data_IF_271805293463
#
_entry.id   IF_271805293463
#
_cell.length_a   1.000
_cell.length_b   1.000
_cell.length_c   1.000
_cell.angle_alpha   90.00
_cell.angle_beta   90.00
_cell.angle_gamma   90.00
#
_symmetry.space_group_name_H-M   'P 1'
#
loop_
_entity.id
_entity.type
_entity.pdbx_description
1 polymer ?
#
# COMPACT_ATOMS: atom_id res chain seq x y z
N UNK A 1 5.87 3.00 17.36
CA UNK A 1 5.06 3.45 16.49
C UNK A 1 6.15 5.00 16.25
N UNK A 2 6.49 4.49 15.06
CA UNK A 2 7.35 6.15 14.86
C UNK A 2 6.27 7.04 14.07
N UNK A 3 5.83 8.34 14.49
CA UNK A 3 5.39 9.40 13.26
C UNK A 3 6.90 9.31 12.55
N UNK A 4 6.85 9.75 11.13
CA UNK A 4 8.12 10.26 10.69
C UNK A 4 8.25 11.37 10.94
N UNK A 5 8.93 11.24 11.90
CA UNK A 5 9.79 12.83 12.91
C UNK A 5 11.21 12.54 12.14
N UNK A 6 11.17 12.86 10.95
CA UNK A 6 12.84 13.43 10.24
C UNK A 6 12.12 14.65 9.81
N UNK A 7 13.98 15.42 9.61
CA UNK A 7 13.82 16.78 8.63
C UNK A 7 13.47 16.39 7.42
N UNK A 8 12.57 17.08 7.01
CA UNK A 8 11.70 16.81 5.77
C UNK A 8 10.38 16.34 5.86
N UNK A 9 9.89 15.84 6.63
CA UNK A 9 8.51 15.19 6.71
C UNK A 9 7.24 16.57 6.52
N UNK A 10 6.79 16.94 5.36
CA UNK A 10 5.98 18.13 5.50
C UNK A 10 4.80 17.60 5.46
N UNK A 11 3.37 17.54 6.53
CA UNK A 11 2.64 17.18 6.89
C UNK A 11 1.40 17.53 5.98
N UNK A 12 1.79 18.77 4.91
CA UNK A 12 0.86 18.80 3.84
C UNK A 12 0.70 18.41 2.54
N UNK A 13 2.60 17.20 2.44
CA UNK A 13 2.47 16.63 1.54
C UNK A 13 1.77 14.63 2.20
N UNK A 14 2.04 14.62 3.34
CA UNK A 14 1.91 13.43 3.55
C UNK A 14 1.58 13.62 5.68
N UNK A 15 0.50 12.62 5.83
CA UNK A 15 0.63 12.85 7.13
C UNK A 15 -0.30 11.41 7.88
N UNK A 16 0.55 10.39 8.46
CA UNK A 16 0.15 9.36 8.68
C UNK A 16 1.29 9.25 9.57
N UNK A 17 0.84 7.57 10.50
CA UNK A 17 1.56 7.27 10.83
C UNK A 17 2.24 5.59 10.49
N UNK A 18 3.48 5.05 10.41
CA UNK A 18 3.65 3.91 10.18
C UNK A 18 4.71 3.03 10.75
N UNK A 19 4.37 1.98 10.71
CA UNK A 19 5.25 1.18 11.05
C UNK A 19 6.03 -0.12 9.52
N UNK A 20 7.34 0.32 9.91
CA UNK A 20 7.45 -0.89 8.59
C UNK A 20 8.29 -2.01 9.07
N UNK A 21 8.22 -2.73 8.01
CA UNK A 21 8.18 -4.12 8.80
C UNK A 21 9.06 -4.99 7.24
N UNK A 22 10.42 -5.56 7.07
CA UNK A 22 11.27 -5.88 6.24
C UNK A 22 11.38 -7.28 6.57
N UNK A 23 11.90 -8.41 5.18
CA UNK A 23 12.18 -9.54 5.41
C UNK A 23 13.80 -9.91 6.41
N UNK A 24 13.80 -9.33 7.25
CA UNK A 24 14.40 -9.80 8.76
C UNK A 24 13.53 -9.97 9.95
N UNK A 25 12.46 -8.84 10.05
CA UNK A 25 11.83 -9.10 10.93
C UNK A 25 10.53 -10.39 10.33
N UNK A 26 10.76 -11.22 9.41
CA UNK A 26 10.03 -12.22 9.30
C UNK A 26 11.05 -13.30 9.32
N UNK A 27 10.13 -13.98 10.33
CA UNK A 27 10.96 -15.70 10.70
C UNK A 27 10.24 -16.46 9.35
N UNK A 28 11.32 -16.50 8.27
CA UNK A 28 10.36 -17.54 7.20
C UNK A 28 10.28 -19.06 7.92
N UNK A 29 9.90 -19.46 9.23
CA UNK A 29 9.20 -20.35 9.60
C UNK A 29 7.94 -21.50 8.76
N UNK A 30 7.55 -22.83 8.91
CA UNK A 30 6.68 -23.15 8.06
C UNK A 30 5.47 -22.20 8.30
N UNK A 31 4.91 -21.88 7.20
CA UNK A 31 3.88 -20.91 7.26
C UNK A 31 2.63 -21.36 8.73
N UNK A 32 2.26 -20.48 8.87
CA UNK A 32 1.81 -20.81 10.08
C UNK A 32 0.01 -20.02 10.00
N UNK A 33 -0.63 -20.61 10.42
CA UNK A 33 -2.26 -20.25 10.24
C UNK A 33 -2.97 -19.35 10.94
N UNK A 34 -2.09 -19.64 11.93
CA UNK A 34 -2.37 -18.64 13.76
C UNK A 34 -1.41 -17.16 13.17
N UNK A 35 -0.52 -16.73 12.42
CA UNK A 35 0.15 -16.22 12.09
C UNK A 35 -0.31 -14.86 11.82
N UNK A 36 -0.62 -13.69 11.63
CA UNK A 36 -1.13 -12.85 11.08
C UNK A 36 -0.40 -12.32 9.06
N UNK A 37 1.01 -12.38 9.34
CA UNK A 37 2.11 -12.14 8.91
C UNK A 37 1.53 -13.34 7.74
N UNK A 38 1.55 -14.34 7.88
CA UNK A 38 1.41 -15.54 7.36
C UNK A 38 0.34 -15.99 6.23
N UNK A 39 -0.93 -15.15 7.14
CA UNK A 39 -2.46 -15.20 6.45
C UNK A 39 -2.13 -13.93 5.18
N UNK A 40 -1.81 -12.81 5.78
CA UNK A 40 -1.64 -11.67 5.11
C UNK A 40 -0.72 -12.27 3.52
N UNK A 41 0.75 -12.49 3.57
CA UNK A 41 1.35 -12.90 2.50
C UNK A 41 0.31 -14.26 1.68
N UNK A 42 0.18 -14.71 2.36
CA UNK A 42 -0.85 -15.68 1.31
C UNK A 42 -1.91 -15.61 0.70
N UNK A 43 -2.91 -14.53 1.15
CA UNK A 43 -3.42 -13.46 0.59
C UNK A 43 -3.41 -12.78 -0.50
N UNK A 44 -1.90 -12.06 -0.33
CA UNK A 44 -1.70 -10.71 -1.05
C UNK A 44 -1.15 -11.71 -2.34
N UNK A 45 -0.65 -13.34 -2.32
CA UNK A 45 0.02 -13.98 -3.36
C UNK A 45 -1.37 -14.41 -4.42
N UNK A 46 -2.11 -15.24 -3.99
CA UNK A 46 -3.50 -15.49 -4.07
C UNK A 46 -3.69 -13.76 -5.38
N UNK A 47 -4.00 -12.81 -4.51
CA UNK A 47 -4.30 -11.92 -5.65
C UNK A 47 -3.04 -11.18 -6.36
N UNK A 48 -1.84 -11.43 -6.28
CA UNK A 48 -1.19 -11.58 -7.42
C UNK A 48 -1.07 -12.39 -8.46
N UNK A 49 -1.30 -13.83 -7.97
CA UNK A 49 -1.71 -14.87 -9.10
C UNK A 49 -2.77 -13.97 -9.86
N UNK A 50 -4.04 -13.29 -9.27
CA UNK A 50 -5.25 -13.17 -10.29
C UNK A 50 -4.75 -11.93 -10.89
N UNK A 51 -4.32 -11.03 -11.03
CA UNK A 51 -3.50 -9.96 -11.60
C UNK A 51 -2.76 -10.32 -12.66
N UNK A 52 -1.70 -11.36 -12.54
CA UNK A 52 -0.67 -12.02 -13.45
C UNK A 52 -1.78 -12.83 -14.46
N UNK A 53 -2.60 -13.58 -14.13
CA UNK A 53 -3.68 -13.59 -15.20
C UNK A 53 -4.33 -13.00 -15.94
N UNK A 54 -5.10 -11.94 -15.78
CA UNK A 54 -5.44 -10.73 -15.92
C UNK A 54 -4.68 -10.17 -16.91
N UNK A 55 -3.11 -10.00 -16.37
CA UNK A 55 -1.64 -8.82 -17.02
C UNK A 55 -0.89 -10.25 -17.30
N UNK A 56 -1.36 -11.03 -18.30
CA UNK A 56 -0.46 -12.05 -18.64
C UNK A 56 1.20 -12.09 -18.79
N UNK A 57 1.53 -11.06 -19.77
CA UNK A 57 2.84 -10.49 -19.46
C UNK A 57 3.01 -10.44 -18.18
N UNK A 58 2.84 -9.97 -17.07
CA UNK A 58 3.94 -9.94 -15.77
C UNK A 58 4.02 -11.30 -15.24
N UNK A 59 3.05 -12.77 -15.87
CA UNK A 59 3.94 -14.19 -15.47
C UNK A 59 5.44 -13.90 -15.84
N UNK A 60 6.16 -13.65 -17.06
CA UNK A 60 7.62 -13.92 -17.88
C UNK A 60 8.26 -12.52 -16.76
N UNK A 61 7.58 -11.37 -15.58
CA UNK A 61 8.66 -10.84 -14.63
C UNK A 61 8.76 -10.94 -13.10
N UNK A 62 10.19 -11.43 -13.05
CA UNK A 62 9.96 -12.30 -11.94
C UNK A 62 10.31 -10.63 -11.00
N UNK A 63 9.57 -10.65 -9.82
CA UNK A 63 9.08 -9.79 -8.80
C UNK A 63 8.93 -11.18 -7.51
N UNK A 64 9.60 -10.17 -6.61
CA UNK A 64 9.55 -10.95 -5.40
C UNK A 64 8.69 -9.42 -4.21
N UNK A 65 8.48 -9.44 -3.23
CA UNK A 65 8.02 -8.64 -1.87
C UNK A 65 8.22 -9.49 -0.62
N UNK A 66 9.44 -8.27 -0.30
CA UNK A 66 9.92 -8.82 1.01
C UNK A 66 9.88 -7.78 2.49
N UNK A 67 9.05 -6.70 2.33
CA UNK A 67 8.21 -5.58 3.17
C UNK A 67 7.23 -5.48 3.31
N UNK A 68 6.65 -4.95 4.27
CA UNK A 68 5.12 -4.19 4.41
C UNK A 68 4.72 -2.71 4.96
N UNK A 69 4.43 -1.90 5.04
CA UNK A 69 4.26 -0.90 5.89
C UNK A 69 2.95 -0.86 6.54
N UNK A 70 2.23 -1.16 8.08
CA UNK A 70 1.20 -0.82 8.74
C UNK A 70 1.13 0.65 8.82
N UNK A 71 -0.02 1.71 8.09
CA UNK A 71 -0.40 2.96 7.89
C UNK A 71 -1.73 3.20 8.68
N UNK A 72 -1.58 4.14 9.89
CA UNK A 72 -2.70 4.97 10.59
C UNK A 72 -2.83 6.40 9.99
N UNK A 73 -3.69 6.20 9.46
CA UNK A 73 -4.00 7.95 8.85
C UNK A 73 -5.11 8.04 9.76
N UNK A 74 -4.99 9.50 10.90
CA UNK A 74 -6.00 9.81 11.27
C UNK A 74 -7.09 10.98 10.82
N UNK A 75 -7.64 11.74 11.53
CA UNK A 75 -8.75 12.89 10.81
C UNK A 75 -7.54 14.06 10.71
N UNK A 76 -7.88 14.49 9.25
CA UNK A 76 -7.13 15.22 8.37
C UNK A 76 -6.04 15.02 8.01
N UNK A 77 -5.50 13.69 8.26
CA UNK A 77 -4.34 13.21 7.53
C UNK A 77 -4.54 12.97 6.47
N UNK A 78 -3.66 11.95 5.93
CA UNK A 78 -3.82 11.33 4.26
C UNK A 78 -1.98 11.82 3.32
N UNK A 79 -2.17 11.45 2.07
CA UNK A 79 -1.36 11.62 1.26
C UNK A 79 -1.34 12.74 0.15
N UNK A 80 -1.51 13.67 0.50
CA UNK A 80 -2.41 14.87 -0.30
C UNK A 80 -1.39 15.38 -1.65
N UNK A 81 -0.69 14.42 -1.93
CA UNK A 81 -0.26 14.93 -3.31
C UNK A 81 0.08 13.90 -4.48
N UNK A 82 0.29 14.23 -5.44
CA UNK A 82 0.07 12.92 -6.35
C UNK A 82 1.17 12.43 -6.57
N UNK A 83 1.33 11.62 -7.10
CA UNK A 83 3.10 10.91 -6.92
C UNK A 83 2.50 9.24 -7.22
N UNK A 84 4.18 8.87 -8.22
CA UNK A 84 4.55 7.69 -8.37
C UNK A 84 5.15 7.33 -7.07
N UNK A 85 5.08 5.44 -7.25
CA UNK A 85 5.57 4.67 -6.65
C UNK A 85 7.40 4.32 -6.81
N UNK A 86 7.54 4.32 -7.88
CA UNK A 86 8.52 4.39 -8.84
C UNK A 86 9.84 5.37 -8.65
N UNK A 87 10.86 5.38 -8.99
CA UNK A 87 11.75 6.47 -8.61
C UNK A 87 12.77 6.43 -8.85
N UNK A 88 13.97 7.43 -8.21
CA UNK A 88 15.36 6.95 -8.59
C UNK A 88 15.53 6.14 -7.09
N UNK A 89 17.19 5.24 -7.40
CA UNK A 89 17.99 4.97 -6.28
C UNK A 89 16.67 3.78 -6.13
N UNK A 90 16.58 3.38 -5.01
CA UNK A 90 15.77 2.48 -4.47
C UNK A 90 14.73 2.17 -4.50
N UNK A 91 14.63 3.10 -5.49
CA UNK A 91 12.63 3.17 -5.90
C UNK A 91 12.54 2.39 -7.61
N UNK A 92 13.68 2.39 -8.25
CA UNK A 92 13.86 1.81 -9.13
C UNK A 92 13.21 1.05 -9.55
N UNK A 93 13.82 0.47 -8.60
CA UNK A 93 12.96 -1.29 -9.07
C UNK A 93 11.84 -1.83 -8.14
N UNK A 94 10.80 -1.12 -8.13
CA UNK A 94 9.37 -0.79 -7.66
C UNK A 94 8.68 -1.39 -9.15
N UNK A 95 8.40 -2.80 -8.68
CA UNK A 95 7.12 -2.99 -10.09
C UNK A 95 5.89 -3.03 -10.04
N UNK A 96 5.21 -3.24 -8.73
CA UNK A 96 3.70 -3.21 -8.72
C UNK A 96 3.87 -2.66 -6.91
N UNK A 97 2.87 -2.26 -6.33
CA UNK A 97 2.18 -1.69 -5.57
C UNK A 97 0.78 -2.78 -4.84
N UNK A 98 1.04 -2.78 -3.75
CA UNK A 98 -0.27 -3.22 -3.22
C UNK A 98 -0.75 -2.69 -1.97
N UNK A 99 -2.23 -2.49 -1.92
CA UNK A 99 -2.60 -1.99 -0.50
C UNK A 99 -4.04 -2.41 -0.08
N UNK A 100 -3.66 -3.11 1.27
CA UNK A 100 -5.35 -3.48 1.91
C UNK A 100 -5.78 -2.69 2.94
N UNK A 101 -6.69 -2.79 2.65
CA UNK A 101 -7.68 -1.95 3.69
C UNK A 101 -8.15 -2.56 4.61
N UNK A 102 -7.90 -2.80 6.45
CA UNK A 102 -7.93 -2.98 7.28
C UNK A 102 -8.89 -2.74 7.97
N UNK A 103 -9.82 -1.49 7.44
CA UNK A 103 -11.29 -1.30 8.09
C UNK A 103 -11.96 -0.37 6.60
N UNK A 104 -13.11 -0.47 6.92
CA UNK A 104 -14.51 0.38 5.89
C UNK A 104 -14.80 1.76 6.95
N UNK A 105 -14.01 2.81 6.44
CA UNK A 105 -14.67 3.87 5.92
C UNK A 105 -16.37 4.17 5.31
N UNK A 106 -16.63 5.02 6.54
CA UNK A 106 -18.12 5.66 6.31
C UNK A 106 -17.70 6.92 4.68
N UNK A 107 -18.90 7.23 3.89
CA UNK A 107 -18.58 7.67 2.83
C UNK A 107 -18.03 8.86 3.11
N UNK A 108 -18.63 9.48 4.14
CA UNK A 108 -18.81 10.95 4.33
C UNK A 108 -17.65 10.83 5.06
N UNK A 109 -16.68 10.01 5.37
CA UNK A 109 -15.09 10.12 6.27
C UNK A 109 -14.29 10.18 4.80
N UNK A 110 -14.88 10.14 3.91
CA UNK A 110 -13.67 10.47 2.47
C UNK A 110 -12.44 9.27 2.73
N UNK A 111 -10.88 9.68 2.62
CA UNK A 111 -9.92 8.70 2.58
C UNK A 111 -9.55 7.78 1.46
N UNK A 112 -10.39 8.07 0.65
CA UNK A 112 -10.22 7.01 -1.11
C UNK A 112 -9.07 7.28 -0.79
N UNK A 113 -8.12 6.24 -1.64
CA UNK A 113 -7.01 5.90 -2.71
C UNK A 113 -7.48 6.62 -4.40
N UNK A 114 -7.36 7.33 -4.91
CA UNK A 114 -7.42 8.15 -6.55
C UNK A 114 -6.59 8.59 -6.79
N UNK A 115 -6.75 7.41 -8.26
CA UNK A 115 -5.86 7.39 -9.39
C UNK A 115 -6.14 8.45 -10.24
N UNK A 116 -5.00 9.19 -10.94
CA UNK A 116 -5.28 10.78 -11.63
C UNK A 116 -5.34 10.31 -12.74
N UNK A 117 -4.96 9.57 -13.65
CA UNK A 117 -4.74 9.21 -15.46
C UNK A 117 -5.98 8.04 -15.53
N UNK A 118 -6.16 7.11 -14.29
CA UNK A 118 -7.44 6.33 -14.44
C UNK A 118 -8.70 6.71 -14.06
N UNK A 119 -8.75 8.07 -13.43
CA UNK A 119 -9.99 8.54 -12.93
C UNK A 119 -11.02 8.16 -12.35
N UNK A 120 -10.34 7.13 -11.26
CA UNK A 120 -10.80 6.26 -10.31
C UNK A 120 -10.61 6.54 -8.89
N UNK A 121 -11.88 6.58 -8.15
CA UNK A 121 -11.46 6.47 -6.86
C UNK A 121 -11.80 5.03 -5.98
N UNK A 122 -10.84 4.34 -4.89
CA UNK A 122 -11.19 3.20 -4.53
C UNK A 122 -11.28 3.80 -2.69
N UNK A 123 -12.72 3.10 -2.54
CA UNK A 123 -13.27 3.66 -1.39
C UNK A 123 -12.61 2.82 0.07
N UNK A 124 -12.21 2.96 1.46
CA UNK A 124 -11.72 2.05 2.07
C UNK A 124 -12.64 1.17 2.60
N UNK A 125 -12.83 -0.08 2.02
CA UNK A 125 -13.74 -1.20 2.07
C UNK A 125 -12.29 -2.01 2.96
N UNK A 126 -13.22 -2.80 4.45
CA UNK A 126 -12.17 -3.61 4.85
C UNK A 126 -12.22 -4.71 4.09
N UNK A 127 -10.91 -5.86 4.05
CA UNK A 127 -10.37 -6.73 3.41
C UNK A 127 -10.19 -6.84 2.17
N UNK A 128 -10.42 -5.34 1.24
CA UNK A 128 -9.92 -5.22 0.30
C UNK A 128 -8.14 -4.79 -0.39
N UNK A 129 -8.16 -5.81 -1.03
CA UNK A 129 -6.70 -5.31 -1.95
C UNK A 129 -6.86 -4.63 -2.82
N UNK A 130 -5.81 -3.88 -3.37
CA UNK A 130 -5.64 -3.16 -4.50
C UNK A 130 -4.16 -3.68 -4.75
N UNK A 131 -3.90 -3.83 -5.81
CA UNK A 131 -2.82 -3.90 -6.96
C UNK A 131 -2.65 -2.78 -7.98
N UNK A 132 -1.70 -2.31 -8.28
CA UNK A 132 -1.14 -1.27 -9.39
C UNK A 132 -0.06 -1.35 -9.50
N UNK A 133 0.37 -0.62 -10.92
CA UNK A 133 1.75 -0.92 -11.15
C UNK A 133 2.32 0.73 -10.68
N UNK A 134 3.70 0.49 -10.19
CA UNK A 134 4.35 1.45 -9.67
C UNK A 134 4.93 2.58 -10.33
N UNK A 135 4.79 2.81 -11.73
CA UNK A 135 5.27 3.74 -12.74
C UNK A 135 4.16 5.27 -12.55
N UNK A 136 5.05 5.91 -13.02
CA UNK A 136 4.23 7.15 -13.16
C UNK A 136 2.80 7.01 -14.10
N UNK A 137 2.21 6.60 -14.61
CA UNK A 137 1.42 6.13 -15.11
C UNK A 137 0.21 5.57 -13.78
N UNK A 138 0.58 5.80 -12.85
CA UNK A 138 -0.59 5.38 -11.95
C UNK A 138 -0.32 6.50 -11.06
N UNK A 139 0.11 7.36 -11.22
CA UNK A 139 -0.11 8.61 -10.15
C UNK A 139 -1.23 8.81 -9.44
N UNK A 140 -1.09 8.67 -8.41
CA UNK A 140 -1.86 8.03 -7.43
C UNK A 140 -2.35 9.38 -5.63
N UNK A 141 -2.96 9.00 -5.02
CA UNK A 141 -2.78 9.97 -3.61
C UNK A 141 -3.71 9.45 -2.40
N UNK A 142 -3.36 9.82 -2.02
CA UNK A 142 -4.70 8.98 -0.32
C UNK A 142 -5.53 10.53 0.21
N UNK A 143 -6.24 10.84 -0.26
CA UNK A 143 -7.54 11.46 -0.16
C UNK A 143 -7.65 12.00 1.66
N UNK A 144 -7.48 13.29 2.54
CA UNK A 144 -7.90 13.34 3.89
C UNK A 144 -8.56 12.35 4.55
N UNK A 145 -8.58 11.79 5.57
CA UNK A 145 -10.07 11.61 6.25
C UNK A 145 -10.36 12.51 7.52
N UNK A 146 -11.83 12.39 7.11
CA UNK A 146 -12.84 13.20 7.56
C UNK A 146 -13.37 12.70 8.88
N UNK A 147 -14.05 13.99 9.96
CA UNK A 147 -15.17 13.38 11.36
C UNK A 147 -13.79 12.58 12.02
N UNK A 148 -14.17 11.88 13.11
CA UNK A 148 -13.49 10.92 14.09
C UNK A 148 -13.29 10.06 13.67
N UNK A 149 -12.93 9.55 12.37
CA UNK A 149 -12.71 8.26 11.34
C UNK A 149 -10.57 8.11 11.54
N UNK A 150 -10.55 7.15 11.35
CA UNK A 150 -8.96 6.57 11.36
C UNK A 150 -9.09 5.38 10.29
N UNK A 151 -8.21 5.64 9.70
CA UNK A 151 -8.04 4.98 8.42
C UNK A 151 -6.35 4.09 8.31
N UNK A 152 -7.11 2.50 8.38
CA UNK A 152 -5.52 1.43 8.51
C UNK A 152 -5.25 0.85 7.17
N UNK A 153 -4.13 0.92 6.78
CA UNK A 153 -3.43 0.38 5.51
C UNK A 153 -3.09 -0.28 6.13
N UNK A 154 -2.33 -1.58 5.07
CA UNK A 154 -1.38 -2.11 4.45
C UNK A 154 -0.62 -2.25 3.50
N UNK A 155 0.44 -1.65 3.36
CA UNK A 155 0.95 -1.27 1.92
C UNK A 155 2.49 -1.75 1.47
N UNK A 156 2.51 -1.98 0.16
CA UNK A 156 4.17 -2.51 0.05
C UNK A 156 4.62 -2.29 -1.20
N UNK A 157 5.30 -3.52 -1.78
CA UNK A 157 5.76 -3.21 -3.02
C UNK A 157 6.44 -4.70 -3.50
N UNK A 158 5.91 -4.88 -4.73
CA UNK A 158 6.30 -5.91 -5.66
C UNK A 158 8.00 -5.41 -6.30
N UNK A 159 8.62 -6.07 -6.01
CA UNK A 159 10.48 -5.22 -6.66
C UNK A 159 10.59 -6.10 -7.77
N UNK A 160 11.05 -5.76 -8.82
CA UNK A 160 11.99 -6.02 -9.88
C UNK A 160 13.06 -7.09 -9.64
N UNK A 161 13.47 -8.77 -9.77
CA UNK A 161 15.04 -9.10 -10.01
C UNK A 161 15.98 -8.29 -10.97
#
# INVERSE_FOLDING_TARGET
TNRQQGEGVHKHKKDDYQIGLNGKNFNFEPFNDNNPVDIFFRGLQNCFEQYTDTFSVAKDVRMNCNNMKLQKTSSGGGYHVWHGEQGNGDQANRGLVYMLYLNTLPEEANGETEFLYQERRINPVENTMVLWPASFTHAHRGNPVYGDNTKYIVTGWFYHE
#
